data_IF_275642924410
#
_entry.id   IF_275642924410
#
_cell.length_a   1.000
_cell.length_b   1.000
_cell.length_c   1.000
_cell.angle_alpha   90.00
_cell.angle_beta   90.00
_cell.angle_gamma   90.00
#
_symmetry.space_group_name_H-M   'P 1'
#
loop_
_entity.id
_entity.type
_entity.pdbx_description
1 polymer ?
#
# COMPACT_ATOMS: atom_id res chain seq x y z
N UNK A 1 2.13 -15.98 -10.55
CA UNK A 1 3.11 -15.30 -9.94
C UNK A 1 3.96 -17.03 -9.42
N UNK A 2 3.32 -17.96 -8.75
CA UNK A 2 3.62 -19.34 -8.64
C UNK A 2 4.33 -18.75 -7.25
N UNK A 3 3.71 -18.39 -6.84
CA UNK A 3 3.26 -17.74 -5.00
C UNK A 3 2.79 -18.97 -4.33
N UNK A 4 3.52 -19.55 -3.61
CA UNK A 4 2.84 -20.18 -2.35
C UNK A 4 2.70 -19.71 -1.34
N UNK A 5 1.41 -20.34 -0.62
CA UNK A 5 0.76 -19.61 1.13
C UNK A 5 1.30 -20.40 1.87
N UNK A 6 2.51 -19.71 3.18
CA UNK A 6 2.86 -20.71 3.98
C UNK A 6 2.55 -19.65 5.24
N UNK A 7 2.38 -19.99 6.62
CA UNK A 7 2.05 -19.62 7.65
C UNK A 7 3.28 -19.99 8.54
N UNK A 8 4.13 -19.01 9.29
CA UNK A 8 5.17 -19.08 10.05
C UNK A 8 4.80 -19.04 11.76
N UNK A 9 5.99 -19.43 12.39
CA UNK A 9 5.30 -18.95 13.95
C UNK A 9 5.30 -17.25 13.93
N UNK A 10 4.60 -16.97 15.54
CA UNK A 10 4.86 -15.32 15.36
C UNK A 10 6.12 -15.35 16.22
N UNK A 11 6.32 -15.67 17.31
CA UNK A 11 7.82 -15.73 18.15
C UNK A 11 9.14 -15.73 17.77
N UNK A 12 9.91 -15.44 17.94
CA UNK A 12 11.74 -15.65 17.11
C UNK A 12 12.45 -15.72 18.30
N UNK A 13 12.78 -16.54 19.24
CA UNK A 13 14.20 -16.51 19.47
C UNK A 13 14.80 -15.61 19.57
N UNK A 14 15.64 -15.15 20.84
CA UNK A 14 16.40 -14.11 20.38
C UNK A 14 17.63 -14.07 20.17
N UNK A 15 18.24 -15.52 19.98
CA UNK A 15 19.65 -15.90 19.11
C UNK A 15 19.04 -15.86 17.97
N UNK A 16 18.02 -16.36 17.22
CA UNK A 16 18.15 -15.89 15.85
C UNK A 16 17.94 -14.62 14.99
N UNK A 17 17.29 -13.59 16.04
CA UNK A 17 17.79 -12.12 15.52
C UNK A 17 18.91 -11.79 15.54
N UNK A 18 20.11 -12.25 16.45
CA UNK A 18 21.56 -11.81 16.67
C UNK A 18 22.32 -12.18 15.54
N UNK A 19 21.89 -13.13 14.55
CA UNK A 19 22.75 -13.63 13.52
C UNK A 19 23.29 -12.84 12.48
N UNK A 20 21.93 -11.88 12.14
CA UNK A 20 21.77 -10.63 11.07
C UNK A 20 22.17 -9.63 11.87
N UNK A 21 23.34 -8.75 12.11
CA UNK A 21 23.64 -7.72 12.95
C UNK A 21 22.86 -6.58 12.20
N UNK A 22 22.70 -6.09 11.26
CA UNK A 22 22.71 -4.81 10.58
C UNK A 22 20.74 -4.56 11.02
N UNK A 23 20.18 -6.41 10.21
CA UNK A 23 18.73 -6.07 10.51
C UNK A 23 18.25 -5.80 12.22
N UNK A 24 19.09 -6.29 13.55
CA UNK A 24 19.31 -6.11 14.81
C UNK A 24 19.12 -4.63 14.95
N UNK A 25 20.04 -4.09 14.65
CA UNK A 25 19.79 -2.40 14.50
C UNK A 25 19.27 -1.46 14.12
N UNK A 26 18.42 -2.16 12.79
CA UNK A 26 17.47 -1.35 12.91
C UNK A 26 15.95 -1.73 12.89
N UNK A 27 15.79 -3.08 13.83
CA UNK A 27 14.57 -3.27 15.02
C UNK A 27 14.75 -3.81 16.12
N UNK A 28 15.72 -3.37 16.65
CA UNK A 28 15.97 -3.61 18.17
C UNK A 28 15.42 -2.20 19.03
N UNK A 29 15.02 -0.91 19.14
CA UNK A 29 13.94 -0.37 19.32
C UNK A 29 12.69 -0.54 19.21
N UNK A 30 12.08 -0.80 18.54
CA UNK A 30 10.61 -1.47 18.12
C UNK A 30 10.13 -3.16 17.95
N UNK A 31 10.87 -4.02 19.05
CA UNK A 31 10.53 -5.22 19.20
C UNK A 31 10.00 -5.49 20.36
N UNK A 32 8.96 -6.00 20.68
CA UNK A 32 8.08 -6.32 21.72
C UNK A 32 8.40 -8.04 22.13
N UNK A 33 9.28 -8.19 23.51
CA UNK A 33 10.11 -9.23 24.13
C UNK A 33 8.88 -9.70 25.01
N UNK A 34 8.83 -11.01 24.67
CA UNK A 34 8.16 -12.51 25.94
C UNK A 34 8.88 -12.95 26.48
N UNK A 35 8.82 -12.20 28.09
CA UNK A 35 9.77 -12.92 29.04
C UNK A 35 9.40 -13.91 29.74
N UNK A 36 8.03 -14.34 29.64
CA UNK A 36 7.48 -15.37 30.53
C UNK A 36 6.52 -16.41 29.52
N UNK A 37 6.56 -17.33 30.24
CA UNK A 37 5.82 -18.78 29.60
C UNK A 37 4.52 -18.81 30.85
N UNK A 38 3.35 -18.30 31.13
CA UNK A 38 2.71 -18.37 32.14
C UNK A 38 3.11 -17.51 32.75
N UNK A 39 3.35 -18.19 34.46
CA UNK A 39 4.50 -17.64 35.32
C UNK A 39 5.55 -18.01 35.63
N UNK A 40 5.91 -18.93 34.65
CA UNK A 40 7.43 -18.78 34.28
C UNK A 40 8.42 -18.11 34.03
N UNK A 41 9.40 -17.40 34.70
CA UNK A 41 10.14 -16.57 33.53
C UNK A 41 10.94 -17.79 32.39
N UNK A 42 11.01 -17.70 30.83
CA UNK A 42 11.72 -17.64 30.16
C UNK A 42 13.22 -18.06 30.00
N UNK A 43 14.33 -19.11 29.69
CA UNK A 43 15.43 -19.20 29.59
C UNK A 43 15.84 -18.07 28.75
N UNK A 44 15.31 -18.22 27.58
CA UNK A 44 15.45 -17.23 26.58
C UNK A 44 14.27 -16.48 26.28
N UNK A 45 14.63 -14.88 25.91
CA UNK A 45 13.68 -14.21 25.69
C UNK A 45 13.24 -14.63 23.92
N UNK A 46 11.83 -14.40 23.79
CA UNK A 46 11.03 -14.54 22.70
C UNK A 46 10.66 -12.94 22.18
N UNK A 47 10.60 -12.77 20.97
CA UNK A 47 10.37 -11.12 19.96
C UNK A 47 9.17 -11.66 19.39
N UNK A 48 7.81 -10.70 19.45
CA UNK A 48 6.72 -11.16 18.83
C UNK A 48 7.38 -10.67 17.45
N UNK A 49 7.37 -11.13 16.42
CA UNK A 49 8.01 -10.63 14.85
C UNK A 49 7.44 -9.40 14.64
N UNK A 50 8.65 -8.70 14.00
CA UNK A 50 8.33 -7.23 13.61
C UNK A 50 8.07 -7.13 11.98
N UNK A 51 8.67 -8.51 11.61
CA UNK A 51 8.78 -8.77 10.12
C UNK A 51 9.23 -10.37 10.46
N UNK A 52 9.94 -11.10 9.11
CA UNK A 52 9.75 -12.66 9.26
C UNK A 52 11.17 -12.94 8.30
N UNK A 53 11.74 -12.14 8.01
CA UNK A 53 12.95 -12.83 6.85
C UNK A 53 13.76 -13.72 7.75
N UNK A 54 14.35 -13.57 9.04
CA UNK A 54 14.75 -14.54 10.16
C UNK A 54 14.19 -15.42 10.30
N UNK A 55 12.91 -15.67 10.56
CA UNK A 55 12.32 -16.72 10.33
C UNK A 55 12.43 -17.89 9.01
N UNK A 56 12.08 -17.08 7.78
CA UNK A 56 12.02 -17.96 6.83
C UNK A 56 14.02 -18.25 6.31
N UNK A 57 14.92 -17.64 6.90
CA UNK A 57 16.09 -17.77 6.45
C UNK A 57 16.20 -19.19 7.25
N UNK A 58 16.19 -18.94 8.54
CA UNK A 58 16.25 -20.08 9.34
C UNK A 58 15.87 -21.75 9.10
N UNK A 59 14.35 -21.34 8.53
CA UNK A 59 13.22 -22.55 7.83
C UNK A 59 14.20 -23.11 6.64
N UNK A 60 14.91 -22.28 5.76
CA UNK A 60 15.29 -22.82 4.28
C UNK A 60 16.93 -23.36 4.54
N UNK A 61 17.47 -22.33 5.76
CA UNK A 61 18.68 -23.13 6.06
C UNK A 61 18.96 -24.41 6.39
N UNK A 62 17.52 -25.16 6.83
CA UNK A 62 17.51 -26.59 6.88
C UNK A 62 16.55 -27.35 6.03
N UNK A 63 16.40 -26.99 5.22
CA UNK A 63 15.18 -27.38 3.79
C UNK A 63 15.99 -27.15 2.12
N UNK A 64 16.86 -25.94 2.10
CA UNK A 64 17.39 -26.19 0.99
C UNK A 64 19.07 -26.65 0.83
N UNK A 65 18.70 -27.64 -0.18
CA UNK A 65 19.65 -28.47 -0.09
C UNK A 65 20.81 -28.25 -1.63
N UNK A 66 19.94 -28.13 -2.82
CA UNK A 66 19.92 -28.67 -3.50
C UNK A 66 19.12 -27.74 -4.64
N UNK A 67 19.77 -27.57 -6.56
CA UNK A 67 19.05 -26.41 -7.15
C UNK A 67 17.24 -26.82 -7.74
N UNK A 68 17.36 -27.88 -7.48
CA UNK A 68 15.93 -28.28 -7.24
C UNK A 68 15.04 -27.79 -6.25
N UNK A 69 15.59 -27.23 -5.12
CA UNK A 69 14.61 -27.08 -4.29
C UNK A 69 14.27 -25.06 -4.42
N UNK A 70 15.49 -24.62 -5.58
CA UNK A 70 15.21 -23.09 -6.12
C UNK A 70 13.92 -22.88 -7.16
N UNK A 71 13.80 -21.84 -7.44
CA UNK A 71 13.33 -20.66 -6.57
C UNK A 71 12.40 -20.92 -5.70
N UNK A 72 12.39 -21.02 -4.24
CA UNK A 72 11.36 -21.11 -3.48
C UNK A 72 10.34 -19.16 -3.29
N UNK A 73 9.43 -19.22 -3.45
CA UNK A 73 8.75 -18.61 -3.48
C UNK A 73 7.05 -18.36 -2.67
N UNK A 74 7.61 -17.50 -1.39
CA UNK A 74 6.59 -17.71 -0.63
C UNK A 74 5.94 -16.23 0.08
N UNK A 75 4.88 -16.57 0.45
CA UNK A 75 3.97 -15.48 0.92
C UNK A 75 3.28 -15.69 2.08
N UNK A 76 3.60 -15.03 3.03
CA UNK A 76 2.00 -15.00 4.51
C UNK A 76 0.97 -14.16 4.96
N UNK A 77 0.44 -14.43 5.14
CA UNK A 77 -0.83 -13.11 5.40
C UNK A 77 -0.78 -13.45 7.07
N UNK A 78 -0.56 -12.00 7.49
CA UNK A 78 -0.16 -12.17 9.12
C UNK A 78 -0.19 -11.50 9.88
N UNK A 79 -0.14 -10.58 10.89
CA UNK A 79 0.06 -9.96 12.13
C UNK A 79 1.87 -9.82 12.13
N UNK A 80 2.19 -8.70 12.73
CA UNK A 80 3.03 -7.90 12.99
C UNK A 80 3.55 -7.39 14.17
N UNK A 81 4.21 -6.55 14.84
CA UNK A 81 4.27 -6.00 16.06
C UNK A 81 5.51 -5.28 16.14
N UNK A 82 5.53 -3.88 15.99
CA UNK A 82 6.39 -3.28 15.87
C UNK A 82 5.80 -1.82 17.37
N UNK A 83 7.27 -1.76 17.88
CA UNK A 83 6.60 -0.64 19.09
C UNK A 83 6.63 0.79 19.26
N UNK A 84 6.19 0.81 18.16
CA UNK A 84 5.66 2.67 17.65
C UNK A 84 5.05 3.58 19.05
N UNK A 85 6.33 4.27 19.44
CA UNK A 85 6.36 5.24 19.87
C UNK A 85 4.56 6.38 20.09
N UNK A 86 4.11 6.66 18.73
CA UNK A 86 3.32 7.22 18.33
C UNK A 86 2.48 6.81 17.37
N UNK A 87 1.01 6.58 17.71
CA UNK A 87 0.14 5.87 16.60
C UNK A 87 -0.67 6.76 16.35
N UNK A 88 -1.08 6.30 14.69
CA UNK A 88 -2.24 7.24 13.99
C UNK A 88 -3.30 5.44 13.77
N UNK A 89 -4.14 5.93 13.22
CA UNK A 89 -5.30 4.80 12.71
C UNK A 89 -4.49 4.55 10.98
N UNK A 90 -4.66 3.33 11.00
CA UNK A 90 -4.12 2.51 10.00
C UNK A 90 -2.93 2.82 9.13
N UNK A 91 -2.36 4.42 9.69
CA UNK A 91 -1.26 4.72 9.26
C UNK A 91 0.44 4.44 10.00
N UNK A 92 0.26 4.14 11.18
CA UNK A 92 0.72 3.78 12.04
C UNK A 92 0.35 2.93 13.19
N UNK A 93 0.67 1.78 13.14
CA UNK A 93 0.14 0.79 14.31
C UNK A 93 0.92 0.16 14.89
N UNK A 94 0.52 -0.61 16.16
CA UNK A 94 2.00 -1.33 16.49
C UNK A 94 1.56 -2.67 16.75
N UNK A 95 0.27 -3.30 16.21
CA UNK A 95 0.11 -4.42 15.62
C UNK A 95 -0.27 -4.05 14.06
N UNK A 96 -0.01 -4.88 13.33
CA UNK A 96 -0.76 -4.71 11.82
C UNK A 96 -0.75 -5.63 11.36
N UNK A 97 -2.29 -5.79 10.14
CA UNK A 97 -2.01 -7.04 9.42
C UNK A 97 -1.40 -6.36 8.24
N UNK A 98 -1.07 -7.62 6.97
CA UNK A 98 -0.20 -7.01 6.34
C UNK A 98 -0.04 -8.97 5.64
N UNK A 99 0.55 -8.57 4.24
CA UNK A 99 1.29 -10.02 3.42
C UNK A 99 2.53 -9.30 3.34
N UNK A 100 3.43 -10.25 3.35
CA UNK A 100 4.50 -10.05 3.21
C UNK A 100 5.02 -11.77 2.34
N UNK A 101 6.21 -11.10 1.15
CA UNK A 101 6.39 -12.41 0.44
C UNK A 101 7.79 -12.36 0.64
N UNK A 102 8.68 -13.86 0.84
CA UNK A 102 9.77 -13.83 1.19
C UNK A 102 10.64 -14.97 -0.22
N UNK A 103 11.32 -14.81 -0.54
CA UNK A 103 11.78 -15.90 -1.78
C UNK A 103 13.40 -15.64 -1.61
N UNK A 104 13.85 -17.00 -2.19
CA UNK A 104 15.02 -17.01 -2.29
C UNK A 104 15.51 -17.94 -3.87
N UNK A 105 16.32 -17.61 -4.39
CA UNK A 105 16.65 -17.48 -6.15
C UNK A 105 17.92 -18.22 -6.36
N UNK A 106 18.65 -18.85 -7.06
CA UNK A 106 19.72 -18.92 -7.42
C UNK A 106 20.95 -18.39 -8.37
N UNK A 107 20.34 -17.62 -8.82
CA UNK A 107 21.09 -16.58 -9.36
C UNK A 107 20.70 -14.72 -8.67
N UNK A 108 21.61 -13.98 -9.05
CA UNK A 108 21.46 -12.27 -8.76
C UNK A 108 20.02 -12.09 -9.36
N UNK A 109 20.12 -12.19 -10.68
CA UNK A 109 19.51 -11.62 -11.59
C UNK A 109 18.10 -12.16 -11.58
N UNK A 110 17.87 -13.60 -10.54
CA UNK A 110 16.82 -14.01 -10.78
C UNK A 110 16.04 -13.21 -9.69
N UNK A 111 16.79 -12.91 -8.71
CA UNK A 111 16.15 -12.43 -7.75
C UNK A 111 15.58 -10.80 -7.82
N UNK A 112 16.86 -10.35 -8.72
CA UNK A 112 16.36 -8.67 -9.02
C UNK A 112 15.56 -8.91 -9.76
N UNK A 113 14.93 -9.50 -10.69
CA UNK A 113 13.82 -9.92 -11.38
C UNK A 113 12.37 -9.68 -10.71
N UNK A 114 12.69 -10.83 -9.83
CA UNK A 114 11.59 -11.74 -8.93
C UNK A 114 11.14 -9.84 -8.23
N UNK A 115 12.20 -8.79 -7.35
CA UNK A 115 12.06 -7.89 -7.02
C UNK A 115 11.66 -6.59 -7.62
N UNK A 116 11.77 -6.52 -9.11
CA UNK A 116 11.15 -5.62 -10.14
C UNK A 116 9.68 -5.98 -10.20
N UNK A 117 9.64 -7.09 -10.52
CA UNK A 117 8.37 -7.63 -10.74
C UNK A 117 6.94 -7.34 -9.42
N UNK A 118 7.59 -7.60 -8.73
CA UNK A 118 6.59 -7.40 -7.14
C UNK A 118 6.26 -5.65 -7.13
N UNK A 119 7.42 -4.63 -7.51
CA UNK A 119 7.33 -3.80 -7.48
C UNK A 119 6.38 -3.50 -8.37
N UNK A 120 6.62 -3.59 -9.75
CA UNK A 120 5.21 -3.56 -10.73
C UNK A 120 4.07 -4.09 -10.15
N UNK A 121 3.50 -4.99 -9.89
CA UNK A 121 2.53 -6.09 -9.12
C UNK A 121 1.83 -4.97 -8.36
N UNK A 122 2.59 -3.86 -7.11
CA UNK A 122 2.35 -3.40 -6.18
C UNK A 122 1.95 -1.66 -7.12
N UNK A 123 2.85 -1.45 -7.58
CA UNK A 123 2.17 -0.13 -8.53
C UNK A 123 0.70 -0.47 -9.16
N UNK A 124 0.84 -1.42 -10.54
CA UNK A 124 -0.12 -1.74 -11.07
C UNK A 124 -1.90 -1.97 -9.98
N UNK A 125 -1.53 -2.55 -8.48
CA UNK A 125 -2.77 -2.61 -7.71
C UNK A 125 -2.71 -1.80 -7.18
N UNK A 126 -1.77 -0.41 -6.78
CA UNK A 126 -2.10 0.81 -6.07
C UNK A 126 -2.83 1.96 -7.19
N UNK A 127 -2.58 2.35 -8.21
CA UNK A 127 -2.81 2.47 -9.47
C UNK A 127 -4.31 2.34 -9.83
N UNK A 128 -4.84 1.37 -10.30
CA UNK A 128 -5.57 0.43 -10.78
C UNK A 128 -6.71 -0.13 -9.86
N UNK A 129 -6.26 -1.01 -8.87
CA UNK A 129 -7.38 -0.89 -7.80
C UNK A 129 -7.95 0.05 -6.98
N UNK A 130 -6.90 0.78 -6.10
CA UNK A 130 -7.05 1.65 -5.51
C UNK A 130 -7.37 3.11 -5.60
N UNK A 131 -7.13 3.17 -7.41
CA UNK A 131 -6.94 4.72 -8.15
C UNK A 131 -6.35 5.56 -7.32
N UNK A 132 -5.07 4.98 -6.97
CA UNK A 132 -4.42 5.91 -6.03
C UNK A 132 -2.98 5.99 -7.05
N UNK A 133 -3.20 7.56 -7.33
CA UNK A 133 -1.55 7.84 -8.10
C UNK A 133 -0.10 7.74 -6.82
N UNK A 134 0.77 7.42 -7.69
CA UNK A 134 2.10 7.45 -6.32
C UNK A 134 3.59 8.18 -7.54
N UNK A 135 4.39 8.67 -7.04
CA UNK A 135 6.07 8.19 -7.39
C UNK A 135 6.32 7.18 -6.99
N UNK A 136 7.20 6.99 -7.32
CA UNK A 136 8.11 5.68 -7.21
C UNK A 136 9.35 5.38 -7.98
N UNK A 137 10.20 4.69 -6.96
CA UNK A 137 11.69 4.54 -7.38
C UNK A 137 12.36 3.85 -6.21
N UNK A 138 13.82 3.61 -6.40
CA UNK A 138 14.64 3.26 -5.50
C UNK A 138 15.16 4.00 -4.48
N UNK A 139 15.13 3.57 -3.08
CA UNK A 139 15.13 4.38 -2.05
C UNK A 139 16.86 4.84 -1.95
N UNK A 140 17.59 6.08 -0.93
CA UNK A 140 18.30 6.23 -0.75
C UNK A 140 19.11 5.29 0.15
N UNK A 141 20.67 5.08 0.45
CA UNK A 141 21.05 4.25 1.59
C UNK A 141 21.00 4.32 2.63
N UNK A 142 20.47 5.60 3.08
CA UNK A 142 20.14 5.74 4.43
C UNK A 142 18.14 5.62 4.61
N UNK A 143 17.16 5.50 3.64
CA UNK A 143 16.04 5.33 3.84
C UNK A 143 15.72 3.65 3.34
N UNK A 144 16.57 3.00 2.88
CA UNK A 144 16.41 1.41 2.22
C UNK A 144 15.74 0.44 3.24
N UNK A 145 15.68 -0.36 3.33
CA UNK A 145 15.76 -1.76 4.28
C UNK A 145 16.43 -1.98 5.05
N UNK A 146 16.80 -2.13 6.04
CA UNK A 146 18.06 -2.58 7.18
C UNK A 146 18.71 -4.39 6.35
N UNK A 147 19.61 -4.15 6.40
CA UNK A 147 20.27 -5.38 5.66
C UNK A 147 19.88 -5.46 3.99
N UNK A 148 18.79 -5.16 3.41
CA UNK A 148 18.90 -4.77 1.64
C UNK A 148 20.05 -3.74 1.42
N UNK A 149 20.01 -5.26 -0.07
CA UNK A 149 21.18 -3.86 -0.66
C UNK A 149 20.11 -3.24 -1.72
N UNK A 150 19.28 -3.37 -2.42
CA UNK A 150 18.02 -2.26 -2.62
C UNK A 150 16.53 -2.37 -2.56
N UNK A 151 15.82 -1.30 -1.77
CA UNK A 151 15.23 -1.39 -1.57
C UNK A 151 13.88 -0.08 -2.63
N UNK A 152 12.89 -0.25 -3.38
CA UNK A 152 12.03 -0.13 -4.38
C UNK A 152 10.61 -0.04 -3.74
N UNK A 153 10.15 1.44 -3.72
CA UNK A 153 8.97 2.02 -2.90
C UNK A 153 7.74 2.28 -3.77
N UNK A 154 6.83 2.49 -3.48
CA UNK A 154 5.73 3.14 -3.93
C UNK A 154 5.24 4.11 -2.71
N UNK A 155 5.15 5.47 -2.98
CA UNK A 155 4.85 6.91 -2.31
C UNK A 155 3.88 7.61 -2.63
N UNK A 156 2.46 7.52 -2.34
CA UNK A 156 1.40 7.97 -2.75
C UNK A 156 1.32 8.83 -1.15
N UNK A 157 0.72 10.59 -2.01
CA UNK A 157 0.58 11.84 -1.82
C UNK A 157 -0.63 11.84 -0.74
N UNK A 158 -0.63 12.11 0.72
CA UNK A 158 -1.80 12.41 1.13
C UNK A 158 -3.08 13.82 0.81
N UNK A 159 -3.85 13.59 1.48
CA UNK A 159 -4.47 15.26 0.92
C UNK A 159 -4.04 16.53 2.13
N UNK A 160 -3.13 16.02 3.43
CA UNK A 160 -2.55 16.83 3.83
C UNK A 160 -1.17 17.24 3.30
N UNK A 161 -0.30 16.71 1.99
CA UNK A 161 0.69 17.12 1.66
C UNK A 161 1.77 16.11 2.23
N UNK A 162 1.60 15.14 3.12
CA UNK A 162 2.07 14.42 3.53
C UNK A 162 2.69 12.86 2.68
N UNK A 163 3.98 12.77 2.49
CA UNK A 163 3.98 10.98 1.71
C UNK A 163 3.81 10.31 2.83
N UNK A 164 3.12 8.73 1.98
CA UNK A 164 3.07 7.36 2.49
C UNK A 164 3.35 6.59 1.69
N UNK A 165 4.32 5.88 2.40
CA UNK A 165 4.95 4.86 1.92
C UNK A 165 4.03 3.50 1.63
N UNK A 166 3.50 3.15 0.49
CA UNK A 166 2.39 2.56 0.72
C UNK A 166 2.92 0.94 0.87
N UNK A 167 3.95 0.72 -0.32
CA UNK A 167 4.64 -0.64 -0.20
C UNK A 167 6.05 -0.67 -0.70
N UNK A 168 6.57 -1.80 -0.37
CA UNK A 168 7.96 -1.70 -0.85
C UNK A 168 8.55 -2.97 -1.39
N UNK A 169 9.05 -3.38 -2.29
CA UNK A 169 10.03 -4.70 -2.34
C UNK A 169 11.44 -4.41 -2.66
N UNK A 170 12.17 -5.19 -1.89
CA UNK A 170 13.27 -5.18 -1.19
C UNK A 170 14.22 -6.51 -2.03
N UNK A 171 15.41 -5.79 -2.22
CA UNK A 171 16.46 -6.90 -2.98
C UNK A 171 17.73 -7.27 -1.70
N UNK A 172 17.92 -8.48 -1.09
CA UNK A 172 18.69 -8.79 -0.08
C UNK A 172 19.98 -8.56 -0.60
N UNK A 173 20.20 -9.54 -1.54
CA UNK A 173 21.52 -10.16 -2.58
C UNK A 173 21.49 -11.31 -1.84
N UNK A 174 22.62 -12.01 -1.10
CA UNK A 174 23.64 -13.05 -0.48
C UNK A 174 23.55 -12.41 0.98
N UNK A 175 23.07 -11.22 1.11
CA UNK A 175 23.75 -10.69 2.87
C UNK A 175 22.92 -11.77 3.66
N UNK A 176 21.25 -11.86 3.99
CA UNK A 176 21.17 -12.69 5.08
C UNK A 176 21.05 -14.13 4.31
N UNK A 177 20.87 -14.44 3.40
CA UNK A 177 21.39 -16.01 2.96
C UNK A 177 22.62 -16.63 3.78
N UNK A 178 23.79 -15.86 3.45
CA UNK A 178 25.25 -16.14 3.99
C UNK A 178 25.21 -15.95 5.47
N UNK A 179 24.88 -15.25 6.35
CA UNK A 179 24.50 -14.76 7.99
C UNK A 179 23.67 -16.37 8.27
N UNK A 180 22.28 -16.95 7.26
CA UNK A 180 22.10 -18.08 7.93
C UNK A 180 22.53 -19.54 7.34
N UNK A 181 23.74 -19.23 6.52
CA UNK A 181 24.26 -20.14 5.51
C UNK A 181 23.60 -21.30 5.02
N UNK A 182 22.56 -20.42 4.45
CA UNK A 182 21.92 -21.49 3.23
C UNK A 182 22.72 -21.34 1.86
N UNK A 183 22.34 -22.48 1.62
CA UNK A 183 23.74 -22.69 0.64
C UNK A 183 22.91 -24.39 -0.29
N UNK A 184 22.84 -24.25 -1.96
CA UNK A 184 22.56 -25.47 -2.39
C UNK A 184 23.85 -26.05 -3.57
N UNK A 185 23.68 -26.87 -3.19
CA UNK A 185 24.02 -27.79 -4.61
C UNK A 185 23.93 -27.63 -5.31
N UNK A 186 24.49 -27.25 -6.75
CA UNK A 186 23.90 -26.91 -8.69
C UNK A 186 24.36 -28.24 -9.06
N UNK A 187 24.60 -28.71 -10.50
CA UNK A 187 24.05 -29.22 -10.90
C UNK A 187 25.57 -30.48 -11.61
N UNK A 188 26.68 -29.43 -11.12
CA UNK A 188 27.94 -29.69 -10.71
C UNK A 188 28.35 -30.53 -9.52
N UNK A 189 27.38 -30.40 -8.64
CA UNK A 189 28.18 -30.70 -7.19
C UNK A 189 28.75 -29.28 -6.76
N UNK A 190 28.84 -28.40 -7.32
CA UNK A 190 29.51 -27.30 -6.36
C UNK A 190 28.63 -26.20 -5.63
N UNK A 191 29.37 -25.86 -4.30
CA UNK A 191 28.20 -25.32 -2.89
C UNK A 191 28.34 -23.35 -3.39
N UNK A 192 26.97 -23.41 -3.59
CA UNK A 192 26.10 -21.66 -4.24
C UNK A 192 25.85 -21.38 -2.68
N UNK A 193 25.88 -19.90 -2.58
CA UNK A 193 24.66 -19.18 -1.74
C UNK A 193 23.54 -18.59 -2.83
N UNK A 194 22.39 -18.62 -1.85
CA UNK A 194 21.13 -18.39 -2.72
C UNK A 194 21.18 -16.16 -2.59
N UNK A 195 20.36 -16.30 -3.47
CA UNK A 195 20.04 -14.81 -3.78
C UNK A 195 18.27 -14.69 -2.87
N UNK A 196 18.04 -13.36 -2.11
CA UNK A 196 17.10 -13.41 -1.14
C UNK A 196 16.17 -11.88 -1.58
N UNK A 197 15.27 -12.25 -1.85
CA UNK A 197 13.70 -10.93 -1.86
C UNK A 197 12.63 -10.97 -1.31
N UNK A 198 12.07 -9.77 -0.41
CA UNK A 198 11.56 -9.81 0.04
C UNK A 198 10.40 -8.45 -0.51
N UNK A 199 9.22 -8.63 -0.24
CA UNK A 199 7.67 -7.78 -0.59
C UNK A 199 6.56 -7.31 0.93
N UNK A 200 6.52 -5.79 0.59
CA UNK A 200 5.51 -6.11 2.03
C UNK A 200 4.22 -5.03 1.17
N UNK A 201 3.25 -5.56 1.79
CA UNK A 201 1.65 -4.25 1.94
C UNK A 201 0.95 -4.02 2.79
N UNK A 202 0.50 -3.44 3.78
CA UNK A 202 -0.36 -3.77 5.22
C UNK A 202 -1.41 -2.63 4.74
N UNK A 203 -2.33 -2.99 5.78
CA UNK A 203 -3.53 -2.16 6.11
C UNK A 203 -3.04 -0.88 6.08
N UNK A 204 -1.95 -0.24 6.11
CA UNK A 204 -1.81 0.89 6.02
C UNK A 204 -2.34 1.86 4.92
N UNK A 205 -2.85 0.78 3.57
CA UNK A 205 -3.56 0.85 2.20
C UNK A 205 -4.61 1.39 2.79
N UNK A 206 -5.39 0.92 3.72
CA UNK A 206 -6.75 1.45 4.16
C UNK A 206 -6.53 2.59 4.18
N UNK A 207 -5.81 3.47 5.00
CA UNK A 207 -5.41 4.46 5.56
C UNK A 207 -5.21 5.42 4.51
N UNK A 208 -4.24 5.10 3.05
CA UNK A 208 -4.15 5.70 2.02
C UNK A 208 -5.79 5.92 1.10
N UNK A 209 -6.39 5.05 0.72
CA UNK A 209 -7.61 5.36 0.63
C UNK A 209 -8.51 6.10 1.31
N UNK A 210 -8.27 6.24 2.29
CA UNK A 210 -9.53 7.31 3.48
C UNK A 210 -8.57 8.32 3.05
N UNK A 211 -7.25 8.68 3.48
CA UNK A 211 -6.80 9.99 3.22
C UNK A 211 -6.81 10.62 1.70
N UNK A 212 -6.82 9.63 0.84
CA UNK A 212 -6.93 10.38 -0.49
C UNK A 212 -8.18 10.25 -1.36
N UNK A 213 -9.13 9.58 -1.22
CA UNK A 213 -10.71 9.71 -1.87
C UNK A 213 -11.73 9.85 -0.57
N UNK A 214 -11.63 9.97 0.50
CA UNK A 214 -12.15 10.36 2.09
C UNK A 214 -12.64 11.48 2.15
N UNK A 215 -13.88 12.25 2.40
CA UNK A 215 -14.64 13.40 2.38
C UNK A 215 -14.92 13.46 3.72
N UNK A 216 -15.63 14.75 3.93
CA UNK A 216 -16.55 14.87 5.33
C UNK A 216 -17.68 14.08 5.52
N UNK A 217 -18.28 13.49 4.55
CA UNK A 217 -19.16 13.04 4.68
C UNK A 217 -19.18 11.29 5.15
N UNK A 218 -17.78 10.75 4.55
CA UNK A 218 -17.06 9.44 5.39
C UNK A 218 -16.07 8.99 4.02
N UNK A 219 -16.03 7.92 3.86
CA UNK A 219 -15.25 7.10 3.02
C UNK A 219 -16.13 7.38 1.95
N UNK A 220 -14.98 6.94 0.65
CA UNK A 220 -15.45 7.30 -1.13
C UNK A 220 -14.40 6.35 -1.39
N UNK A 221 -15.15 4.82 -1.98
CA UNK A 221 -14.43 3.96 -2.00
C UNK A 221 -14.23 3.32 -3.63
N UNK A 222 -12.84 3.32 -4.40
CA UNK A 222 -13.01 2.53 -5.73
C UNK A 222 -13.71 1.57 -5.88
N UNK A 223 -14.46 1.74 -6.72
CA UNK A 223 -15.34 0.59 -7.05
C UNK A 223 -14.79 -0.82 -7.02
N UNK A 224 -13.61 -1.13 -8.05
CA UNK A 224 -12.92 -2.06 -8.17
C UNK A 224 -12.63 -3.01 -6.21
N UNK A 225 -12.63 -2.29 -5.19
CA UNK A 225 -12.11 -2.21 -4.32
C UNK A 225 -13.49 -2.01 -2.97
N UNK A 226 -14.60 -1.94 -3.64
CA UNK A 226 -15.44 -1.53 -2.75
C UNK A 226 -16.31 -3.20 -2.40
N UNK A 227 -16.68 -3.15 -0.85
CA UNK A 227 -17.14 -4.66 -0.43
C UNK A 227 -18.69 -4.61 -1.66
N UNK A 228 -19.25 -3.43 -1.53
CA UNK A 228 -20.19 -3.31 -1.95
C UNK A 228 -19.98 -2.47 -2.85
N UNK A 229 -20.95 -2.46 -4.55
CA UNK A 229 -20.33 -1.73 -5.07
C UNK A 229 -21.36 -0.36 -5.47
N UNK A 230 -22.69 -1.29 -5.44
CA UNK A 230 -24.38 -0.44 -5.42
C UNK A 230 -24.89 -1.08 -4.31
N UNK A 231 -25.45 -0.31 -3.88
CA UNK A 231 -27.04 0.14 -3.00
C UNK A 231 -28.37 0.24 -3.64
N UNK A 232 -29.33 -0.48 -3.62
CA UNK A 232 -30.75 -0.54 -3.68
C UNK A 232 -31.20 0.16 -2.62
N UNK A 233 -31.81 1.02 -2.59
CA UNK A 233 -32.79 2.44 -1.78
C UNK A 233 -34.00 1.90 -2.15
N UNK A 234 -35.13 1.59 -2.04
CA UNK A 234 -36.38 1.47 -1.79
C UNK A 234 -37.15 3.01 -1.10
N UNK A 235 -37.46 3.71 -1.66
CA UNK A 235 -38.35 5.05 -1.40
C UNK A 235 -39.50 4.85 -1.44
N UNK A 236 -39.82 5.01 0.33
CA UNK A 236 -41.15 4.78 0.60
C UNK A 236 -41.78 3.34 0.25
N UNK A 237 -40.67 2.19 0.42
CA UNK A 237 -40.88 0.95 0.77
C UNK A 237 -42.42 0.84 0.86
N UNK A 238 -43.24 0.80 2.18
CA UNK A 238 -44.45 0.67 2.87
C UNK A 238 -44.98 0.86 1.54
N UNK A 239 -45.23 1.15 0.47
CA UNK A 239 -46.03 1.45 -0.53
C UNK A 239 -46.14 0.05 -1.29
N UNK A 240 -47.27 -0.02 -1.61
CA UNK A 240 -47.38 -1.57 -2.31
C UNK A 240 -46.15 -1.40 -3.88
N UNK A 241 -45.76 -2.58 -4.16
CA UNK A 241 -45.15 -2.98 -5.23
C UNK A 241 -43.63 -2.45 -5.43
N UNK A 242 -43.29 -1.17 -4.48
CA UNK A 242 -41.70 -0.63 -4.76
C UNK A 242 -40.63 -1.78 -3.83
N UNK A 243 -40.81 -2.75 -2.77
CA UNK A 243 -39.95 -3.35 -2.33
C UNK A 243 -39.49 -4.77 -3.29
N UNK A 244 -40.71 -5.34 -3.61
CA UNK A 244 -40.38 -6.42 -4.44
C UNK A 244 -39.97 -6.10 -5.85
N UNK A 245 -40.07 -4.63 -6.56
CA UNK A 245 -39.25 -4.16 -7.52
C UNK A 245 -37.82 -4.08 -7.65
N UNK A 246 -37.56 -3.39 -6.06
CA UNK A 246 -36.62 -3.41 -6.09
C UNK A 246 -35.40 -4.57 -5.41
N UNK A 247 -36.32 -5.48 -5.04
CA UNK A 247 -35.46 -7.01 -5.12
C UNK A 247 -35.25 -7.30 -6.32
N UNK A 248 -36.45 -7.60 -7.29
CA UNK A 248 -36.08 -7.94 -8.83
C UNK A 248 -34.61 -7.02 -9.53
N UNK A 249 -35.06 -5.91 -9.59
CA UNK A 249 -34.18 -4.96 -9.79
C UNK A 249 -32.56 -5.41 -9.48
N UNK A 250 -32.11 -5.70 -8.15
CA UNK A 250 -30.95 -6.00 -7.40
C UNK A 250 -30.66 -7.23 -7.93
N UNK A 251 -31.64 -8.50 -7.65
CA UNK A 251 -31.30 -9.72 -8.76
C UNK A 251 -30.98 -9.60 -9.87
N UNK A 252 -31.40 -8.29 -10.81
CA UNK A 252 -30.72 -8.05 -12.35
C UNK A 252 -29.42 -7.88 -12.01
N UNK A 253 -29.13 -6.84 -11.08
CA UNK A 253 -27.33 -6.30 -10.89
C UNK A 253 -26.33 -7.24 -10.76
N UNK A 254 -27.10 -7.89 -9.69
CA UNK A 254 -26.40 -9.09 -9.17
C UNK A 254 -25.92 -10.04 -10.28
N UNK A 255 -26.96 -10.19 -11.31
CA UNK A 255 -26.72 -11.01 -12.38
C UNK A 255 -25.73 -10.85 -13.08
N UNK A 256 -25.31 -9.77 -13.42
CA UNK A 256 -24.18 -8.80 -14.28
C UNK A 256 -23.01 -8.76 -13.62
N UNK A 257 -22.94 -9.85 -12.17
CA UNK A 257 -21.56 -9.65 -11.34
C UNK A 257 -21.38 -8.98 -10.68
N UNK A 258 -22.13 -7.84 -10.46
CA UNK A 258 -21.84 -6.99 -9.25
C UNK A 258 -22.51 -6.70 -8.17
N UNK A 259 -21.15 -6.44 -7.00
CA UNK A 259 -21.37 -7.06 -5.72
C UNK A 259 -22.39 -6.02 -5.44
N UNK A 260 -24.11 -5.82 -4.99
CA UNK A 260 -25.13 -5.03 -4.68
C UNK A 260 -25.65 -5.75 -3.28
N UNK A 261 -26.30 -4.60 -2.93
CA UNK A 261 -27.14 -5.09 -1.58
C UNK A 261 -28.02 -4.11 -1.72
N UNK A 262 -29.63 -4.22 -1.04
CA UNK A 262 -30.39 -3.22 -0.67
C UNK A 262 -30.54 -2.99 0.64
N UNK A 263 -31.24 -1.54 0.81
CA UNK A 263 -31.38 -1.08 2.49
C UNK A 263 -32.44 -1.16 2.73
N UNK A 264 -33.26 -2.47 3.32
CA UNK A 264 -34.73 -2.70 3.77
C UNK A 264 -35.02 -2.01 5.11
N UNK A 265 -34.16 -1.40 5.43
CA UNK A 265 -34.41 -1.15 7.23
C UNK A 265 -35.10 0.45 7.03
N UNK A 266 -36.50 0.08 8.01
CA UNK A 266 -37.41 1.20 8.35
C UNK A 266 -37.32 2.54 8.55
N UNK A 267 -35.60 2.51 8.33
CA UNK A 267 -35.14 4.64 8.56
C UNK A 267 -35.77 5.30 7.36
N UNK A 268 -35.87 6.22 7.70
CA UNK A 268 -36.22 7.50 6.66
C UNK A 268 -35.02 7.27 5.36
N UNK A 269 -35.88 7.84 4.26
CA UNK A 269 -34.94 7.86 3.27
C UNK A 269 -33.68 8.54 3.18
N UNK A 270 -33.66 9.65 3.94
CA UNK A 270 -32.54 10.53 3.81
C UNK A 270 -31.14 10.01 5.16
N UNK A 271 -31.98 9.19 5.92
CA UNK A 271 -30.78 8.55 6.80
C UNK A 271 -30.18 7.49 5.90
N UNK A 272 -30.96 6.83 5.22
CA UNK A 272 -30.18 5.83 3.95
C UNK A 272 -29.25 5.96 3.09
N UNK A 273 -29.61 7.05 2.75
CA UNK A 273 -28.74 7.88 1.74
C UNK A 273 -27.43 8.46 2.25
N UNK A 274 -27.30 9.47 3.95
CA UNK A 274 -26.39 9.74 4.18
C UNK A 274 -25.18 8.17 4.95
N UNK A 275 -26.33 6.94 5.08
CA UNK A 275 -25.13 6.11 5.95
C UNK A 275 -24.68 5.39 4.70
N UNK A 276 -24.76 5.36 3.15
CA UNK A 276 -24.32 5.14 2.51
C UNK A 276 -23.33 5.91 2.01
N UNK A 277 -23.68 7.64 1.96
CA UNK A 277 -22.53 8.03 2.02
C UNK A 277 -20.95 8.09 2.61
N UNK A 278 -21.77 8.08 4.31
CA UNK A 278 -20.66 7.63 4.88
C UNK A 278 -19.72 5.98 4.72
N UNK A 279 -20.67 5.08 4.59
CA UNK A 279 -19.70 3.75 4.21
C UNK A 279 -19.34 3.72 2.85
N UNK A 280 -19.45 4.84 2.04
CA UNK A 280 -18.52 5.02 0.46
C UNK A 280 -19.10 3.90 -0.45
N UNK A 281 -19.97 3.49 -0.06
CA UNK A 281 -20.75 2.54 -1.57
C UNK A 281 -20.49 3.48 -3.02
N UNK A 282 -19.93 3.35 -4.00
CA UNK A 282 -19.64 4.14 -4.95
C UNK A 282 -21.33 4.19 -5.52
N UNK A 283 -21.84 3.51 -5.95
CA UNK A 283 -23.64 3.97 -6.28
C UNK A 283 -24.54 3.67 -5.58
N UNK A 284 -25.22 4.77 -5.52
CA UNK A 284 -26.30 4.26 -5.04
C UNK A 284 -28.07 4.21 -5.95
N UNK A 285 -29.06 3.27 -6.35
CA UNK A 285 -30.20 3.38 -7.09
C UNK A 285 -31.14 3.85 -6.11
N UNK A 286 -31.65 4.80 -6.67
CA UNK A 286 -33.21 5.13 -5.42
C UNK A 286 -34.04 4.69 -6.42
N UNK A 287 -35.13 4.15 -5.90
CA UNK A 287 -36.25 3.77 -6.38
C UNK A 287 -37.54 3.35 -5.33
N UNK A 288 -38.37 4.62 -5.68
CA UNK A 288 -39.60 5.41 -5.42
C UNK A 288 -41.00 4.66 -6.34
N UNK A 289 -42.09 4.80 -5.69
CA UNK A 289 -43.50 5.03 -6.55
C UNK A 289 -43.50 5.39 -8.08
N UNK A 290 -43.19 7.12 -7.74
CA UNK A 290 -42.96 7.69 -8.89
C UNK A 290 -42.34 6.46 -10.13
N UNK A 291 -41.19 6.38 -9.58
CA UNK A 291 -40.01 6.20 -10.56
C UNK A 291 -40.53 4.66 -11.48
N UNK A 292 -41.02 3.88 -10.55
CA UNK A 292 -41.63 2.83 -11.04
C UNK A 292 -43.18 2.55 -11.85
N UNK A 293 -43.73 3.85 -11.94
CA UNK A 293 -44.51 4.13 -12.50
C UNK A 293 -44.33 4.65 -14.22
N UNK A 294 -43.11 5.51 -14.26
CA UNK A 294 -42.11 6.12 -15.07
C UNK A 294 -41.26 5.26 -16.00
N UNK A 295 -41.07 3.68 -15.37
CA UNK A 295 -40.45 2.68 -15.72
C UNK A 295 -38.63 3.49 -15.66
N UNK A 296 -38.53 3.95 -14.22
CA UNK A 296 -37.07 4.58 -14.34
C UNK A 296 -36.83 4.49 -13.30
N UNK A 297 -35.03 4.52 -13.07
CA UNK A 297 -34.54 4.70 -11.66
C UNK A 297 -33.71 5.63 -11.82
N UNK A 298 -33.29 6.08 -10.22
CA UNK A 298 -32.39 7.44 -10.34
C UNK A 298 -30.89 6.78 -9.47
N UNK A 299 -29.80 6.62 -10.68
CA UNK A 299 -28.89 6.63 -10.02
C UNK A 299 -28.21 7.38 -9.65
N UNK A 300 -26.99 7.53 -8.06
CA UNK A 300 -26.40 8.69 -7.91
C UNK A 300 -25.08 8.19 -7.55
N UNK A 301 -24.05 8.56 -8.24
CA UNK A 301 -22.61 8.67 -7.38
C UNK A 301 -22.58 8.79 -6.05
N UNK A 302 -21.08 8.20 -5.32
CA UNK A 302 -20.81 8.66 -4.11
C UNK A 302 -20.08 9.81 -4.03
N UNK A 303 -18.94 9.59 -5.00
CA UNK A 303 -18.00 10.69 -5.40
C UNK A 303 -18.46 12.16 -5.83
N UNK A 304 -19.31 12.50 -6.55
CA UNK A 304 -19.82 13.78 -6.75
C UNK A 304 -21.03 13.77 -6.61
N UNK A 305 -22.13 12.97 -6.16
CA UNK A 305 -22.89 13.01 -6.03
C UNK A 305 -23.32 13.51 -7.14
N UNK A 306 -23.61 13.43 -8.25
CA UNK A 306 -24.74 13.39 -9.78
C UNK A 306 -25.42 12.63 -9.64
N UNK A 307 -26.74 12.72 -10.32
CA UNK A 307 -27.73 11.92 -10.26
C UNK A 307 -27.98 11.74 -11.74
N UNK A 308 -28.17 10.73 -12.15
CA UNK A 308 -28.73 10.30 -13.25
C UNK A 308 -30.14 9.58 -13.72
N UNK A 309 -30.71 9.94 -13.98
CA UNK A 309 -32.25 9.35 -14.17
C UNK A 309 -32.21 8.24 -15.45
N UNK A 310 -32.52 7.02 -15.46
CA UNK A 310 -32.42 5.39 -16.18
C UNK A 310 -32.95 5.19 -16.42
N UNK A 311 -33.35 4.07 -17.33
CA UNK A 311 -34.90 3.02 -17.64
C UNK A 311 -34.27 2.04 -16.76
N UNK A 312 -35.56 1.21 -15.71
CA UNK A 312 -35.10 0.20 -14.83
C UNK A 312 -34.55 -0.85 -15.84
N UNK A 313 -35.14 -1.29 -16.77
CA UNK A 313 -34.15 -2.38 -17.46
C UNK A 313 -32.83 -2.16 -18.07
N UNK A 314 -32.52 -0.79 -18.17
CA UNK A 314 -30.73 -0.33 -18.65
C UNK A 314 -30.41 -0.18 -17.42
N UNK A 315 -30.43 0.07 -16.22
CA UNK A 315 -29.77 0.06 -14.81
C UNK A 315 -28.95 -0.68 -14.87
N UNK A 316 -29.24 -2.02 -14.80
CA UNK A 316 -27.79 -3.09 -14.63
C UNK A 316 -26.44 -2.83 -15.81
N UNK A 317 -26.61 -2.66 -16.81
CA UNK A 317 -25.54 -1.96 -18.45
C UNK A 317 -25.25 -0.53 -17.86
N UNK A 318 -26.02 0.31 -17.78
CA UNK A 318 -25.57 1.24 -16.85
C UNK A 318 -24.68 1.56 -15.94
N UNK A 319 -24.98 0.25 -15.31
CA UNK A 319 -23.99 0.69 -13.80
C UNK A 319 -22.72 -0.08 -13.95
N UNK A 320 -22.60 -1.02 -15.12
CA UNK A 320 -20.80 -1.52 -15.21
C UNK A 320 -20.32 -0.41 -16.11
N UNK A 321 -21.15 0.71 -16.90
CA UNK A 321 -19.92 1.73 -17.91
C UNK A 321 -19.87 2.49 -16.50
N UNK A 322 -20.55 3.17 -15.72
CA UNK A 322 -21.14 3.99 -14.37
C UNK A 322 -19.62 3.44 -13.49
N UNK A 323 -19.75 2.72 -12.86
CA UNK A 323 -18.75 2.07 -11.78
C UNK A 323 -17.04 2.65 -12.65
N UNK A 324 -16.91 1.57 -14.16
CA UNK A 324 -15.22 2.03 -14.53
C UNK A 324 -15.34 3.64 -14.77
N UNK A 325 -16.25 4.28 -15.03
CA UNK A 325 -16.11 5.91 -15.13
C UNK A 325 -15.84 6.56 -13.65
N UNK A 326 -16.72 5.99 -12.81
CA UNK A 326 -15.98 6.35 -11.55
C UNK A 326 -14.76 5.88 -10.64
N UNK A 327 -14.39 5.00 -10.85
CA UNK A 327 -13.01 4.17 -11.23
C UNK A 327 -12.00 4.82 -11.84
N UNK A 328 -11.95 5.63 -12.97
CA UNK A 328 -11.05 6.27 -13.91
C UNK A 328 -11.10 8.23 -13.39
N UNK A 329 -12.46 8.41 -12.70
CA UNK A 329 -12.47 10.12 -12.56
C UNK A 329 -12.32 10.03 -11.13
N UNK A 330 -12.01 9.06 -10.05
CA UNK A 330 -11.67 9.05 -8.75
C UNK A 330 -10.31 8.91 -9.16
N UNK A 331 -8.62 7.99 -9.74
CA UNK A 331 -8.17 8.16 -10.14
C UNK A 331 -7.49 9.81 -10.84
N UNK A 332 -8.19 10.78 -11.47
CA UNK A 332 -7.89 11.25 -11.89
C UNK A 332 -7.66 12.79 -11.78
N UNK A 333 -8.93 12.81 -10.72
CA UNK A 333 -8.76 13.41 -9.58
C UNK A 333 -7.47 13.63 -8.63
N UNK A 334 -7.30 12.12 -8.53
CA UNK A 334 -6.38 11.97 -7.02
C UNK A 334 -4.90 12.19 -7.69
N UNK A 335 -4.66 11.99 -9.36
CA UNK A 335 -3.53 12.36 -9.96
C UNK A 335 -3.36 13.75 -9.97
N UNK A 336 -4.50 14.34 -10.66
CA UNK A 336 -4.43 16.09 -10.75
C UNK A 336 -4.20 16.77 -9.44
N UNK A 337 -4.50 16.47 -8.28
CA UNK A 337 -3.99 16.46 -6.97
C UNK A 337 -2.18 16.20 -6.72
N UNK A 338 -2.13 15.43 -7.36
CA UNK A 338 -0.41 14.26 -6.97
C UNK A 338 0.18 15.79 -8.05
N UNK A 339 -0.13 16.03 -9.21
CA UNK A 339 0.58 16.64 -10.13
C UNK A 339 0.53 18.30 -9.77
N UNK A 340 0.05 18.93 -8.85
CA UNK A 340 0.15 20.02 -8.27
C UNK A 340 0.87 20.28 -7.43
N UNK A 341 0.92 18.85 -6.69
CA UNK A 341 1.61 18.93 -5.47
C UNK A 341 3.34 18.60 -5.61
N UNK A 342 3.89 18.13 -6.89
CA UNK A 342 5.10 18.09 -7.54
C UNK A 342 5.90 19.39 -8.21
N UNK A 343 6.64 20.04 -6.93
CA UNK A 343 7.40 21.01 -7.56
C UNK A 343 9.11 20.93 -7.86
N UNK A 344 10.22 21.72 -8.39
CA UNK A 344 11.33 20.98 -7.96
C UNK A 344 11.89 22.27 -7.47
N UNK A 345 12.82 22.47 -7.33
CA UNK A 345 14.26 22.93 -6.15
C UNK A 345 15.98 22.59 -6.59
N UNK A 346 15.81 24.18 -7.14
CA UNK A 346 17.48 24.16 -7.06
C UNK A 346 18.32 24.38 -6.35
N UNK A 347 17.62 25.55 -5.17
CA UNK A 347 18.54 26.00 -4.09
C UNK A 347 17.74 25.30 -2.37
N UNK A 348 18.47 25.68 -1.29
CA UNK A 348 18.01 24.94 -0.08
C UNK A 348 16.62 26.11 0.48
N UNK A 349 17.37 27.38 -0.21
CA UNK A 349 15.63 28.56 0.50
C UNK A 349 14.88 27.79 -0.66
N UNK A 350 15.00 27.80 -2.04
CA UNK A 350 13.19 27.56 -2.57
C UNK A 350 13.21 26.30 -2.29
N UNK A 351 13.62 25.36 -1.81
CA UNK A 351 13.09 23.67 -1.30
C UNK A 351 12.43 24.35 0.33
N UNK A 352 13.07 25.55 0.60
CA UNK A 352 12.05 25.26 2.37
C UNK A 352 10.67 26.31 1.88
N UNK A 353 11.26 27.05 0.82
CA UNK A 353 10.03 28.16 0.70
C UNK A 353 9.12 27.16 0.19
N UNK A 354 8.83 26.13 -0.72
CA UNK A 354 7.82 25.58 -1.58
C UNK A 354 7.40 24.31 -0.06
N UNK A 355 8.15 23.98 0.42
CA UNK A 355 7.26 23.41 1.83
C UNK A 355 7.01 23.89 2.47
N UNK A 356 6.81 24.96 2.47
CA UNK A 356 6.26 26.32 3.45
C UNK A 356 4.98 26.34 2.85
N UNK A 357 4.60 26.57 1.67
CA UNK A 357 3.98 27.01 0.65
C UNK A 357 2.80 26.31 -0.03
N UNK A 358 3.56 25.07 -0.81
CA UNK A 358 3.11 23.94 -1.13
C UNK A 358 3.56 22.40 -0.42
N UNK A 359 2.46 21.52 0.56
CA UNK A 359 3.03 20.37 1.21
C UNK A 359 3.01 19.40 -0.04
N UNK A 360 3.68 18.69 -0.59
CA UNK A 360 3.62 17.66 -1.22
C UNK A 360 5.34 17.47 -1.59
N UNK A 361 5.63 16.64 -3.10
CA UNK A 361 6.66 16.58 -3.38
C UNK A 361 7.71 17.26 -3.88
N UNK A 362 9.20 17.42 -3.41
CA UNK A 362 9.87 18.39 -4.58
C UNK A 362 11.08 17.32 -5.16
N UNK A 363 11.19 17.47 -6.60
CA UNK A 363 12.17 17.30 -6.79
C UNK A 363 13.60 18.17 -6.79
N UNK A 364 14.68 17.42 -6.51
CA UNK A 364 15.72 18.15 -6.37
C UNK A 364 17.01 17.29 -6.38
N UNK A 365 18.31 17.93 -6.85
CA UNK A 365 19.28 17.24 -6.97
C UNK A 365 20.38 17.11 -6.09
N UNK A 366 21.11 15.97 -5.81
CA UNK A 366 21.76 15.55 -4.26
C UNK A 366 22.99 14.65 -4.70
N UNK A 367 23.97 15.08 -3.86
CA UNK A 367 25.33 14.38 -4.23
C UNK A 367 25.47 13.17 -3.88
N UNK A 368 24.64 12.79 -2.98
CA UNK A 368 24.65 11.21 -2.72
C UNK A 368 25.22 11.09 -0.99
N UNK A 369 25.38 12.58 -0.45
CA UNK A 369 26.05 12.54 0.66
C UNK A 369 24.86 12.36 2.00
N UNK A 370 25.35 11.43 2.86
CA UNK A 370 24.39 11.55 3.96
C UNK A 370 23.94 12.56 4.55
N UNK A 371 24.78 13.45 4.57
CA UNK A 371 24.54 14.38 5.66
C UNK A 371 24.58 16.02 5.47
N UNK A 372 24.54 15.79 4.06
CA UNK A 372 23.10 16.40 2.91
C UNK A 372 21.82 16.19 3.34
N UNK A 373 21.62 14.50 3.60
CA UNK A 373 20.14 14.75 3.58
C UNK A 373 20.04 14.96 4.69
N UNK A 374 20.35 14.35 5.99
CA UNK A 374 20.09 14.93 7.45
C UNK A 374 20.12 16.54 6.94
N UNK A 375 21.04 17.35 6.98
CA UNK A 375 20.32 18.90 6.65
C UNK A 375 19.31 19.14 6.22
N UNK A 376 19.00 18.35 4.81
CA UNK A 376 17.94 18.77 4.67
C UNK A 376 16.45 18.40 4.94
N UNK A 377 16.51 17.59 6.15
CA UNK A 377 15.56 17.10 7.09
C UNK A 377 15.42 18.04 8.21
N UNK A 378 16.80 18.51 8.68
CA UNK A 378 16.54 19.44 9.68
C UNK A 378 16.38 20.61 9.16
N UNK A 379 16.64 21.39 7.93
CA UNK A 379 16.36 23.05 7.18
C UNK A 379 15.15 23.28 6.96
N UNK A 380 14.12 21.93 6.44
CA UNK A 380 12.92 21.90 5.59
C UNK A 380 12.02 21.72 6.96
N UNK A 381 12.26 21.20 8.06
CA UNK A 381 11.40 20.82 9.08
C UNK A 381 10.81 18.86 9.36
N UNK A 382 11.82 18.54 8.84
CA UNK A 382 11.08 17.41 8.46
C UNK A 382 10.78 16.55 6.99
N UNK A 383 11.92 17.31 6.30
CA UNK A 383 11.67 16.40 4.45
C UNK A 383 12.91 15.39 4.65
N UNK A 384 12.32 13.98 4.11
CA UNK A 384 13.34 12.96 3.90
C UNK A 384 13.02 12.79 2.42
N UNK A 385 14.19 12.04 2.09
CA UNK A 385 14.23 11.20 0.47
C UNK A 385 12.91 10.55 0.61
N UNK A 386 12.68 10.35 -0.99
CA UNK A 386 11.23 9.50 -0.68
C UNK A 386 11.75 8.47 -1.80
N UNK A 387 12.27 8.28 -2.62
CA UNK A 387 12.97 7.83 -4.09
C UNK A 387 13.98 8.39 -5.29
N UNK A 388 15.10 7.75 -5.50
CA UNK A 388 15.22 8.29 -6.60
C UNK A 388 14.50 8.43 -8.07
N UNK A 389 14.85 9.32 -8.86
CA UNK A 389 14.75 9.25 -10.37
C UNK A 389 15.51 9.00 -11.37
N UNK A 390 15.58 8.02 -11.96
CA UNK A 390 16.11 7.67 -12.48
C UNK A 390 16.02 7.66 -13.86
N UNK A 391 14.57 7.99 -14.89
CA UNK A 391 14.32 8.04 -16.20
C UNK A 391 14.49 9.42 -16.29
N UNK A 392 14.91 10.67 -15.45
CA UNK A 392 14.64 11.92 -15.78
C UNK A 392 16.18 12.66 -16.61
N UNK A 393 15.73 13.89 -16.81
CA UNK A 393 16.81 14.69 -17.21
C UNK A 393 17.38 15.23 -15.70
N UNK A 394 18.71 15.47 -15.65
CA UNK A 394 19.08 16.82 -14.60
C UNK A 394 18.34 18.20 -14.49
N UNK A 395 17.85 18.24 -12.69
CA UNK A 395 17.89 19.70 -13.07
C UNK A 395 18.59 20.48 -13.06
N UNK A 396 19.73 20.38 -12.40
CA UNK A 396 20.81 20.69 -12.21
C UNK A 396 21.85 20.19 -12.02
N UNK A 397 23.34 20.71 -12.47
CA UNK A 397 24.86 20.05 -11.65
C UNK A 397 24.80 19.94 -10.52
N UNK A 398 24.23 20.19 -10.11
CA UNK A 398 24.78 21.17 -8.24
C UNK A 398 23.61 20.46 -7.09
N UNK A 399 24.48 20.28 -5.92
CA UNK A 399 23.40 19.48 -5.25
C UNK A 399 22.41 20.75 -4.57
N UNK A 400 21.27 20.86 -4.30
CA UNK A 400 20.58 21.27 -3.28
C UNK A 400 20.99 22.06 -2.31
N UNK A 401 21.63 21.53 -1.73
CA UNK A 401 21.94 21.53 -0.36
C UNK A 401 23.29 22.38 0.24
N UNK A 402 24.74 21.44 -0.37
CA UNK A 402 26.23 21.75 -0.57
C UNK A 402 26.64 22.48 -1.82
N UNK A 403 26.39 22.23 -3.20
CA UNK A 403 26.43 23.09 -3.80
C UNK A 403 27.32 22.32 -4.78
N UNK A 404 27.42 21.20 -4.22
CA UNK A 404 28.94 20.09 -4.83
C UNK A 404 27.90 19.35 -6.08
N UNK A 405 29.21 18.91 -6.76
CA UNK A 405 28.76 18.39 -7.89
C UNK A 405 27.33 17.16 -7.56
N UNK A 406 25.70 17.12 -8.62
CA UNK A 406 25.42 16.33 -7.49
C UNK A 406 24.97 14.68 -8.36
N UNK A 407 24.91 13.84 -7.93
CA UNK A 407 24.82 12.74 -8.68
C UNK A 407 23.48 12.02 -9.17
N UNK A 408 22.20 12.46 -8.20
CA UNK A 408 21.33 11.90 -7.77
C UNK A 408 19.74 12.68 -8.22
N UNK A 409 19.14 12.75 -8.78
CA UNK A 409 17.66 13.04 -8.57
C UNK A 409 17.03 12.37 -8.02
N UNK A 410 16.29 13.11 -6.65
CA UNK A 410 15.35 12.81 -5.54
C UNK A 410 14.08 13.57 -5.44
N UNK A 411 12.95 12.71 -4.97
CA UNK A 411 11.88 13.31 -4.69
C UNK A 411 11.94 12.94 -2.97
N UNK A 412 11.68 14.40 -2.73
CA UNK A 412 11.53 14.91 -1.46
C UNK A 412 10.79 15.28 -0.58
N UNK A 413 9.97 15.20 0.22
CA UNK A 413 8.75 15.04 1.18
C UNK A 413 8.69 14.75 2.51
N UNK A 414 7.57 15.37 3.00
CA UNK A 414 7.87 15.36 4.40
C UNK A 414 6.32 14.10 4.75
N UNK A 415 6.73 12.69 5.44
CA UNK A 415 6.38 11.95 5.62
C UNK A 415 5.14 11.40 6.83
N UNK A 416 4.81 10.48 6.85
CA UNK A 416 3.92 9.95 8.32
C UNK A 416 5.01 9.18 9.39
#
# INVERSE_FOLDING_TARGET
TGVENVYLPMLIPENLLQKEADHVEGFAPEVAWVTHGGMERLQERLCIRPTSETLFCELWSRTVQSYRDLPKVWNQWNSVLRWEKTTRPFLRSREFLWQEGHTIHATYEEAEERTLMMWKVYRDFISESLAIPFVAGRKTESEKFAGAQDTYTVEALMHDGKALQAATSHFFGNGFPDAYDIKYLDKNNELHSVYETSWGLSTRIIGAIIMVHGDDSGLVLPPRIAPKQVRVIPVAQHKEGVLDRSEELLAAIRAEGLRADIDESEKSPGWKFSEQEMLGIPVRVELGPKDIENGQAVLVRRDTREKTVVSIDDVPAVLKELLETVQQDMYDRAKAFLDSHIDEAQTMDEMKAKFTDNRGFIKAMWCGDESCEEMIKTETGGAGSRCLIEDEEPISDRCVCCGKPAKYKVFWGKAY
#
